data_IF_270310678371
#
_entry.id   IF_270310678371
#
_cell.length_a   1.000
_cell.length_b   1.000
_cell.length_c   1.000
_cell.angle_alpha   90.00
_cell.angle_beta   90.00
_cell.angle_gamma   90.00
#
_symmetry.space_group_name_H-M   'P 1'
#
loop_
_entity.id
_entity.type
_entity.pdbx_description
1 polymer ?
#
# COMPACT_ATOMS: atom_id res chain seq x y z
N UNK A 1 1.29 0.02 -25.93
CA UNK A 1 1.14 0.83 -24.88
C UNK A 1 2.48 1.86 -24.43
N UNK A 2 3.83 1.57 -25.12
CA UNK A 2 4.70 2.77 -25.26
C UNK A 2 4.05 4.18 -25.68
N UNK A 3 3.05 4.49 -26.74
CA UNK A 3 2.63 5.78 -27.29
C UNK A 3 1.96 6.42 -25.99
N UNK A 4 0.87 5.56 -24.72
CA UNK A 4 0.45 6.02 -23.81
C UNK A 4 1.38 6.32 -22.39
N UNK A 5 2.20 5.61 -22.44
CA UNK A 5 3.68 5.85 -21.13
C UNK A 5 4.15 6.45 -21.60
N UNK A 6 4.87 7.54 -22.80
CA UNK A 6 5.57 8.58 -23.37
C UNK A 6 4.78 9.86 -23.14
N UNK A 7 2.90 9.41 -23.40
CA UNK A 7 2.29 10.49 -23.39
C UNK A 7 2.01 11.21 -21.67
N UNK A 8 2.21 10.24 -21.05
CA UNK A 8 1.95 10.61 -19.72
C UNK A 8 3.49 11.26 -19.16
N UNK A 9 4.92 10.43 -19.41
CA UNK A 9 6.63 11.03 -19.44
C UNK A 9 6.03 12.70 -19.36
N UNK A 10 5.71 12.97 -20.98
CA UNK A 10 5.75 13.99 -21.49
C UNK A 10 4.61 15.00 -20.62
N UNK A 11 3.34 14.64 -20.41
CA UNK A 11 2.68 15.54 -19.92
C UNK A 11 3.12 15.90 -18.17
N UNK A 12 4.04 15.14 -17.59
CA UNK A 12 4.51 14.80 -15.93
C UNK A 12 5.60 16.19 -16.43
N UNK A 13 6.29 16.19 -17.55
CA UNK A 13 7.82 17.01 -17.76
C UNK A 13 7.60 18.23 -18.24
N UNK A 14 5.88 18.59 -18.54
CA UNK A 14 5.67 19.25 -19.18
C UNK A 14 4.99 20.85 -17.96
N UNK A 15 5.21 20.11 -16.86
CA UNK A 15 4.90 20.67 -15.55
C UNK A 15 6.00 21.00 -14.72
N UNK A 16 5.85 22.06 -14.07
CA UNK A 16 7.18 22.76 -13.99
C UNK A 16 7.13 22.21 -12.21
N UNK A 17 8.46 21.37 -12.16
CA UNK A 17 8.53 20.04 -11.15
C UNK A 17 8.01 19.22 -11.24
N UNK A 18 7.04 18.52 -12.04
CA UNK A 18 6.04 17.69 -12.57
C UNK A 18 6.72 16.19 -11.63
N UNK A 19 7.87 15.80 -11.94
CA UNK A 19 8.31 14.54 -11.54
C UNK A 19 8.23 14.65 -10.04
N UNK A 20 8.71 15.76 -9.44
CA UNK A 20 8.91 15.52 -8.05
C UNK A 20 7.52 15.40 -7.38
N UNK A 21 6.44 16.46 -7.61
CA UNK A 21 5.17 16.42 -7.38
C UNK A 21 4.80 14.77 -7.87
N UNK A 22 4.98 14.08 -8.66
CA UNK A 22 4.38 12.61 -8.99
C UNK A 22 5.29 11.79 -7.25
N UNK A 23 6.42 11.91 -7.18
CA UNK A 23 7.04 10.92 -6.57
C UNK A 23 6.56 11.50 -4.98
N UNK A 24 6.45 12.83 -4.74
CA UNK A 24 5.57 13.06 -3.49
C UNK A 24 4.08 12.22 -3.10
N UNK A 25 3.33 12.32 -4.46
CA UNK A 25 2.13 12.27 -4.66
C UNK A 25 2.22 10.49 -4.56
N UNK A 26 2.77 9.76 -5.20
CA UNK A 26 3.35 8.34 -4.66
C UNK A 26 3.24 7.93 -3.79
N UNK A 27 4.13 8.26 -2.75
CA UNK A 27 4.62 8.55 -1.39
C UNK A 27 3.59 8.86 -0.31
N UNK A 28 3.03 9.67 -0.87
CA UNK A 28 1.52 10.22 0.05
C UNK A 28 0.35 8.70 0.27
N UNK A 29 0.47 8.73 -1.03
CA UNK A 29 -0.68 7.37 -1.68
C UNK A 29 -0.43 6.28 -1.08
N UNK A 30 1.01 6.18 -0.95
CA UNK A 30 1.93 4.39 -0.23
C UNK A 30 1.13 4.83 1.30
N UNK A 31 1.75 5.76 1.82
CA UNK A 31 2.14 5.95 3.72
C UNK A 31 0.23 6.19 4.10
N UNK A 32 -0.22 6.63 3.15
CA UNK A 32 -2.01 6.87 3.63
C UNK A 32 -3.02 5.84 3.34
N UNK A 33 -2.84 4.85 2.21
CA UNK A 33 -3.28 3.91 2.36
C UNK A 33 -2.97 2.61 3.59
N UNK A 34 -1.26 3.04 3.84
CA UNK A 34 -1.03 1.90 5.24
C UNK A 34 -1.33 2.48 6.40
N UNK A 35 -1.06 3.71 6.60
CA UNK A 35 -1.66 4.25 7.73
C UNK A 35 -2.91 4.78 8.53
N UNK A 36 -3.67 5.58 7.28
CA UNK A 36 -4.98 6.02 7.76
C UNK A 36 -5.90 4.51 7.01
N UNK A 37 -6.20 4.73 5.78
CA UNK A 37 -7.03 4.06 5.00
C UNK A 37 -7.43 2.18 5.35
N UNK A 38 -6.00 2.07 5.34
CA UNK A 38 -6.52 0.49 6.09
C UNK A 38 -6.99 0.59 7.25
N UNK A 39 -6.00 1.24 8.55
CA UNK A 39 -6.74 1.17 9.78
C UNK A 39 -7.98 1.45 9.75
N UNK A 40 -8.44 2.54 9.22
CA UNK A 40 -9.81 3.23 9.42
C UNK A 40 -10.94 1.92 8.78
N UNK A 41 -10.66 1.17 7.75
CA UNK A 41 -11.34 -0.03 7.27
C UNK A 41 -11.54 -0.94 8.43
N UNK A 42 -10.23 -1.75 8.98
CA UNK A 42 -10.38 -2.72 10.19
C UNK A 42 -11.08 -1.75 11.59
N UNK A 43 -11.00 -0.81 11.90
CA UNK A 43 -11.98 0.11 12.57
C UNK A 43 -13.32 -0.53 12.38
N UNK A 44 -13.67 0.35 11.29
CA UNK A 44 -14.90 0.17 10.83
C UNK A 44 -15.85 -1.21 11.11
N UNK A 45 -14.83 -2.17 10.65
CA UNK A 45 -15.21 -3.35 10.39
C UNK A 45 -15.87 -3.84 11.84
N UNK A 46 -14.36 -3.90 12.63
CA UNK A 46 -14.68 -4.28 13.77
C UNK A 46 -15.66 -3.82 15.04
N UNK A 47 -16.38 -2.24 14.65
CA UNK A 47 -17.44 -1.52 15.06
C UNK A 47 -18.32 -2.24 14.52
N UNK A 48 -18.59 -2.51 13.08
CA UNK A 48 -19.78 -2.94 13.04
C UNK A 48 -20.09 -4.64 13.25
N UNK A 49 -19.28 -5.49 13.53
CA UNK A 49 -18.93 -6.84 14.50
C UNK A 49 -19.83 -6.74 15.58
N UNK A 50 -19.02 -6.05 16.46
CA UNK A 50 -19.76 -5.67 18.12
C UNK A 50 -21.36 -4.87 17.84
N UNK A 51 -21.82 -4.16 16.71
CA UNK A 51 -23.24 -3.93 16.68
C UNK A 51 -23.74 -4.84 16.40
N UNK A 52 -23.50 -5.65 15.70
CA UNK A 52 -24.09 -6.99 15.16
C UNK A 52 -23.78 -8.00 16.07
N UNK A 53 -23.67 -7.73 17.45
CA UNK A 53 -23.23 -8.68 18.35
C UNK A 53 -22.32 -9.95 17.81
N UNK A 54 -21.46 -9.92 17.46
CA UNK A 54 -20.59 -10.88 16.58
C UNK A 54 -18.75 -10.08 17.56
N UNK A 55 -18.14 -11.54 17.95
CA UNK A 55 -16.86 -11.04 18.33
C UNK A 55 -15.32 -10.17 17.35
N UNK A 56 -15.06 -9.11 17.71
CA UNK A 56 -14.46 -8.57 16.64
C UNK A 56 -13.27 -9.13 16.73
N UNK A 57 -11.99 -9.36 15.42
CA UNK A 57 -10.98 -10.13 15.17
C UNK A 57 -9.76 -9.18 14.90
N UNK A 58 -9.82 -8.15 15.56
CA UNK A 58 -8.50 -7.24 15.92
C UNK A 58 -7.37 -7.96 15.97
N UNK A 59 -6.98 -9.03 16.21
CA UNK A 59 -5.44 -9.85 16.24
C UNK A 59 -5.17 -10.06 14.95
N UNK A 60 -5.90 -10.92 14.24
CA UNK A 60 -6.01 -10.87 12.57
C UNK A 60 -6.25 -10.14 11.66
N UNK A 61 -7.10 -9.14 11.76
CA UNK A 61 -7.14 -8.50 10.98
C UNK A 61 -5.96 -7.17 10.85
N UNK A 62 -5.70 -7.00 12.53
CA UNK A 62 -4.08 -6.23 12.10
C UNK A 62 -2.57 -7.15 11.88
N UNK A 63 -2.75 -8.13 12.41
CA UNK A 63 -1.66 -9.63 11.99
C UNK A 63 -1.70 -9.40 10.20
N UNK A 64 -2.75 -9.41 9.61
CA UNK A 64 -2.64 -9.15 8.05
C UNK A 64 -2.25 -7.77 7.50
N UNK A 65 -2.71 -7.03 8.28
CA UNK A 65 -2.23 -5.44 7.77
C UNK A 65 -0.55 -5.64 8.05
N UNK A 66 -0.22 -5.94 8.83
CA UNK A 66 1.39 -6.04 8.92
C UNK A 66 2.11 -6.75 8.13
N UNK A 67 1.37 -7.67 7.22
CA UNK A 67 2.22 -8.64 6.46
C UNK A 67 2.36 -7.60 4.89
N UNK A 68 1.29 -6.37 4.42
CA UNK A 68 1.22 -5.74 3.48
C UNK A 68 2.51 -4.97 3.50
N UNK A 69 3.24 -4.84 2.98
CA UNK A 69 4.99 -4.35 2.44
C UNK A 69 4.94 -3.80 1.53
N UNK A 70 5.66 -2.57 1.88
CA UNK A 70 5.64 -1.22 0.67
C UNK A 70 7.45 -1.20 0.13
N UNK A 71 7.45 -1.56 -0.91
CA UNK A 71 8.91 -1.87 -1.04
C UNK A 71 8.67 -0.64 -1.97
N UNK A 72 9.96 0.32 -1.76
CA UNK A 72 10.80 1.27 -2.37
C UNK A 72 11.41 1.07 -3.53
N UNK A 73 11.11 1.48 -4.94
CA UNK A 73 11.82 0.80 -6.06
C UNK A 73 12.27 2.20 -7.07
N UNK A 74 13.33 1.83 -7.55
CA UNK A 74 14.04 2.92 -8.46
C UNK A 74 12.51 3.28 -10.17
N UNK A 75 12.92 4.11 -10.90
CA UNK A 75 12.19 4.31 -11.94
C UNK A 75 12.15 3.22 -12.55
N UNK A 76 13.09 2.22 -12.61
CA UNK A 76 13.09 1.15 -13.29
C UNK A 76 12.76 0.18 -12.59
N UNK A 77 11.71 0.17 -11.65
CA UNK A 77 11.26 -0.85 -10.62
C UNK A 77 12.49 -1.60 -10.23
N UNK A 78 13.87 -1.48 -10.19
CA UNK A 78 14.55 -2.10 -9.04
C UNK A 78 14.41 -1.75 -7.63
N UNK A 79 14.29 -2.54 -6.56
CA UNK A 79 14.21 -2.60 -5.44
C UNK A 79 15.07 -1.95 -4.72
N UNK A 80 15.13 -0.93 -4.05
CA UNK A 80 16.38 -0.66 -2.57
C UNK A 80 16.20 -1.98 -1.73
N UNK A 81 17.59 -2.30 -1.84
CA UNK A 81 17.43 -3.87 -1.02
C UNK A 81 17.42 -3.59 0.92
N UNK A 82 17.53 -2.16 0.85
CA UNK A 82 16.85 -1.11 1.94
C UNK A 82 15.56 -0.75 2.10
N UNK A 83 14.72 -1.07 2.97
CA UNK A 83 13.23 -0.06 3.23
C UNK A 83 13.67 1.72 3.16
N UNK A 84 14.84 2.31 2.81
CA UNK A 84 14.85 3.26 2.61
C UNK A 84 14.86 3.91 1.19
N UNK A 85 14.72 5.15 1.05
CA UNK A 85 14.56 5.89 0.19
C UNK A 85 15.72 5.77 -0.70
N UNK A 86 15.37 5.58 -2.59
CA UNK A 86 16.93 5.41 -3.20
C UNK A 86 17.49 7.20 -3.27
N UNK A 87 18.87 6.90 -3.09
CA UNK A 87 19.76 8.80 -3.08
C UNK A 87 19.10 9.46 -3.59
N UNK A 88 18.51 8.74 -5.05
CA UNK A 88 18.30 10.10 -5.96
C UNK A 88 17.03 10.42 -6.50
N UNK A 89 16.06 9.79 -5.16
CA UNK A 89 14.42 9.56 -5.47
C UNK A 89 13.66 10.48 -5.90
N UNK A 90 14.13 12.08 -5.44
CA UNK A 90 13.77 13.29 -6.08
C UNK A 90 13.40 13.77 -7.21
N UNK A 91 14.49 13.50 -7.66
CA UNK A 91 14.94 13.66 -9.38
C UNK A 91 14.83 12.96 -10.22
N UNK A 92 15.65 11.38 -10.00
CA UNK A 92 15.27 10.28 -10.52
C UNK A 92 13.90 9.16 -10.91
N UNK A 93 12.90 9.77 -9.98
CA UNK A 93 11.61 9.06 -9.67
C UNK A 93 11.58 7.92 -9.32
N UNK A 94 10.39 7.45 -8.16
CA UNK A 94 10.24 6.72 -7.57
C UNK A 94 8.92 5.89 -7.65
N UNK A 95 9.05 4.62 -7.41
CA UNK A 95 8.27 3.77 -7.97
C UNK A 95 7.53 2.85 -6.72
N UNK A 96 6.62 2.56 -6.15
CA UNK A 96 6.21 1.61 -4.76
C UNK A 96 5.91 0.73 -5.33
N UNK A 97 6.01 -0.36 -4.61
CA UNK A 97 5.45 -2.06 -4.79
C UNK A 97 4.91 -2.47 -3.83
N UNK A 98 3.72 -2.91 -3.72
CA UNK A 98 2.99 -3.38 -2.60
C UNK A 98 3.11 -4.97 -2.61
N UNK A 99 3.42 -5.52 -1.83
CA UNK A 99 3.65 -6.73 -1.83
C UNK A 99 2.78 -7.38 -0.65
N UNK A 100 2.12 -8.40 -0.56
CA UNK A 100 1.03 -9.24 0.06
C UNK A 100 0.11 -8.37 0.45
N UNK A 101 -1.07 -7.36 -0.50
CA UNK A 101 -1.81 -6.61 -0.42
C UNK A 101 -2.77 -7.35 0.47
N UNK A 102 -3.13 -5.71 1.64
CA UNK A 102 -4.07 -6.89 2.62
C UNK A 102 -5.36 -6.43 1.73
N UNK A 103 -6.29 -7.26 2.17
CA UNK A 103 -7.94 -7.93 1.75
C UNK A 103 -8.46 -8.02 3.22
N UNK A 104 -9.56 -7.13 3.13
CA UNK A 104 -10.42 -6.91 4.31
C UNK A 104 -11.19 -8.08 4.49
N UNK A 105 -11.40 -9.16 5.15
CA UNK A 105 -12.09 -10.39 5.35
C UNK A 105 -13.16 -10.29 5.81
N UNK A 106 -14.76 -10.35 5.85
CA UNK A 106 -15.74 -10.08 6.38
C UNK A 106 -15.49 -10.84 8.16
N UNK A 107 -14.89 -12.37 7.82
CA UNK A 107 -14.79 -12.96 8.57
C UNK A 107 -13.50 -14.14 8.75
N UNK A 108 -12.18 -13.90 9.66
CA UNK A 108 -11.38 -15.33 9.81
C UNK A 108 -11.89 -16.43 9.43
N UNK A 109 -11.89 -17.48 8.47
CA UNK A 109 -12.20 -18.66 9.14
C UNK A 109 -11.43 -19.42 9.58
N UNK A 110 -11.58 -19.86 10.89
CA UNK A 110 -10.88 -20.43 11.92
C UNK A 110 -10.50 -21.54 11.56
N UNK A 111 -8.98 -22.02 11.48
CA UNK A 111 -8.78 -23.29 11.08
C UNK A 111 -9.51 -24.54 11.77
N UNK A 112 -9.78 -25.40 10.66
CA UNK A 112 -10.41 -26.47 11.44
C UNK A 112 -9.28 -27.18 12.07
N UNK A 113 -9.08 -27.30 13.39
CA UNK A 113 -8.24 -27.94 14.25
C UNK A 113 -8.41 -29.36 13.60
N UNK A 114 -7.68 -30.13 13.06
CA UNK A 114 -7.66 -31.28 11.90
C UNK A 114 -7.33 -32.18 13.57
N UNK A 115 -7.87 -32.64 14.46
CA UNK A 115 -7.73 -33.79 15.59
C UNK A 115 -7.67 -34.76 14.68
N UNK A 116 -6.15 -35.23 14.73
CA UNK A 116 -5.71 -36.50 14.60
C UNK A 116 -5.44 -37.41 16.19
#
# INVERSE_FOLDING_TARGET
IENRLEKIEEAWESILYGLVIRNFVILFQSIFRKYILLPSLIITKNIICILLFQNPEWSEDFRDWRKEIHVKCTYQGVPTGSNALPIDWFWGGLQIRVLHPFVLKPWHNKPKVRST
#
